data_IF_316209976396
#
_entry.id   IF_316209976396
#
_cell.length_a   1.000
_cell.length_b   1.000
_cell.length_c   1.000
_cell.angle_alpha   90.00
_cell.angle_beta   90.00
_cell.angle_gamma   90.00
#
_symmetry.space_group_name_H-M   'P 1'
#
loop_
_entity.id
_entity.type
_entity.pdbx_description
1 polymer ?
#
# COMPACT_ATOMS: atom_id res chain seq x y z
N UNK A 1 -20.31 23.27 31.44
CA UNK A 1 -18.96 22.84 30.78
C UNK A 1 -18.34 21.54 30.91
N UNK A 2 -18.11 20.87 29.75
CA UNK A 2 -17.85 19.27 29.58
C UNK A 2 -16.58 18.88 30.44
N UNK A 3 -16.78 18.49 31.83
CA UNK A 3 -15.63 17.01 32.62
C UNK A 3 -15.85 15.46 32.38
N UNK A 4 -17.23 15.62 32.07
CA UNK A 4 -17.49 13.97 31.69
C UNK A 4 -17.56 13.21 30.52
N UNK A 5 -16.98 14.01 29.23
CA UNK A 5 -17.28 12.60 28.08
C UNK A 5 -15.39 12.59 27.90
N UNK A 6 -14.32 12.81 29.09
CA UNK A 6 -12.95 11.96 28.44
C UNK A 6 -12.93 11.08 29.49
N UNK A 7 -13.50 10.29 30.04
CA UNK A 7 -13.03 9.52 30.98
C UNK A 7 -13.61 7.65 30.46
N UNK A 8 -14.83 7.88 29.72
CA UNK A 8 -14.84 6.67 28.74
C UNK A 8 -14.02 6.11 27.50
N UNK A 9 -13.02 7.02 26.98
CA UNK A 9 -12.52 6.69 25.79
C UNK A 9 -11.02 6.17 26.38
N UNK A 10 -10.85 6.63 27.94
CA UNK A 10 -9.42 5.74 28.44
C UNK A 10 -9.40 4.19 28.54
N UNK A 11 -10.66 3.70 29.24
CA UNK A 11 -10.81 2.02 29.22
C UNK A 11 -10.90 1.47 27.63
N UNK A 12 -11.28 1.94 27.05
CA UNK A 12 -11.17 1.36 25.38
C UNK A 12 -9.65 1.43 24.99
N UNK A 13 -8.82 2.36 25.60
CA UNK A 13 -7.76 2.58 25.13
C UNK A 13 -6.56 1.84 25.60
N UNK A 14 -6.98 0.63 26.80
CA UNK A 14 -6.21 -0.13 27.81
C UNK A 14 -6.47 -1.31 27.34
N UNK A 15 -7.67 -1.71 26.55
CA UNK A 15 -7.47 -2.70 26.51
C UNK A 15 -6.87 -3.39 25.20
N UNK A 16 -6.78 -2.62 24.53
CA UNK A 16 -5.53 -3.04 22.71
C UNK A 16 -4.26 -2.86 23.90
N UNK A 17 -3.69 -2.24 24.83
CA UNK A 17 -2.88 -2.71 25.26
C UNK A 17 -2.20 -3.54 26.02
N UNK A 18 -2.63 -5.07 25.82
CA UNK A 18 -2.91 -6.59 25.84
C UNK A 18 -2.34 -7.30 25.01
N UNK A 19 -2.68 -7.29 23.59
CA UNK A 19 -2.51 -7.87 22.66
C UNK A 19 -0.54 -7.54 22.79
N UNK A 20 -0.01 -6.92 23.22
CA UNK A 20 1.28 -7.45 23.29
C UNK A 20 1.86 -9.01 23.49
N UNK A 21 1.31 -9.21 22.24
CA UNK A 21 3.01 -10.61 22.38
C UNK A 21 2.38 -11.33 20.79
N UNK A 22 2.98 -10.46 19.74
CA UNK A 22 2.75 -11.01 18.15
C UNK A 22 4.68 -10.99 18.19
N UNK A 23 5.78 -11.08 18.68
CA UNK A 23 6.95 -11.99 18.04
C UNK A 23 6.71 -11.67 16.47
N UNK A 24 7.43 -10.71 16.43
CA UNK A 24 9.16 -11.01 16.72
C UNK A 24 10.14 -9.35 16.30
N UNK A 25 10.33 -8.96 17.36
CA UNK A 25 11.34 -8.06 16.80
C UNK A 25 11.28 -6.46 16.91
N UNK A 26 11.90 -6.01 18.06
CA UNK A 26 11.88 -4.57 18.04
C UNK A 26 10.98 -3.51 18.01
N UNK A 27 10.10 -3.06 19.55
CA UNK A 27 9.85 -1.58 20.27
C UNK A 27 11.17 -0.84 20.53
N UNK A 28 11.60 -0.05 18.85
CA UNK A 28 11.45 1.15 18.48
C UNK A 28 10.96 2.12 18.29
N UNK A 29 11.29 2.92 19.02
CA UNK A 29 10.37 4.17 18.41
C UNK A 29 11.30 4.64 17.22
N UNK A 30 10.12 4.96 16.05
CA UNK A 30 10.93 5.54 14.89
C UNK A 30 11.75 6.08 14.85
N UNK A 31 12.91 6.08 14.26
CA UNK A 31 14.10 6.65 14.48
C UNK A 31 13.73 8.44 13.52
N UNK A 32 14.65 9.32 14.20
CA UNK A 32 14.16 10.67 13.57
C UNK A 32 14.32 10.91 11.69
N UNK A 33 15.21 9.96 11.20
CA UNK A 33 15.75 9.75 10.22
C UNK A 33 15.71 8.23 9.92
N UNK A 34 15.15 7.55 8.94
CA UNK A 34 15.45 5.44 8.80
C UNK A 34 16.37 5.76 7.47
N UNK A 35 17.20 6.49 7.48
CA UNK A 35 17.75 7.01 5.69
C UNK A 35 19.41 6.11 6.46
N UNK A 36 20.50 5.59 5.67
CA UNK A 36 19.73 5.31 4.30
C UNK A 36 19.71 3.51 4.13
N UNK A 37 18.34 3.42 3.88
CA UNK A 37 17.71 2.19 3.53
C UNK A 37 18.08 1.52 2.23
N UNK A 38 18.44 0.60 1.81
CA UNK A 38 18.75 0.45 0.46
C UNK A 38 17.46 -1.26 0.23
N UNK A 39 16.47 -0.34 -0.82
CA UNK A 39 15.51 -1.29 -0.90
C UNK A 39 15.16 -2.06 -2.25
N UNK A 40 15.25 -3.91 -1.91
CA UNK A 40 15.16 -4.65 -2.80
C UNK A 40 14.16 -4.50 -3.80
N UNK A 41 14.29 -4.43 -5.29
CA UNK A 41 13.23 -4.37 -5.98
C UNK A 41 12.97 -5.58 -6.55
N UNK A 42 11.20 -6.12 -5.90
CA UNK A 42 10.86 -7.47 -6.11
C UNK A 42 10.54 -7.85 -7.70
N UNK A 43 11.28 -9.27 -7.99
CA UNK A 43 11.23 -9.76 -9.47
C UNK A 43 10.81 -11.33 -9.27
N UNK A 44 10.52 -11.81 -10.20
CA UNK A 44 9.71 -13.20 -10.62
C UNK A 44 8.40 -12.73 -9.80
N UNK A 45 7.45 -11.86 -10.13
CA UNK A 45 6.25 -11.81 -8.92
C UNK A 45 5.17 -12.11 -10.65
N UNK A 46 4.81 -13.44 -10.75
CA UNK A 46 3.63 -13.22 -11.37
C UNK A 46 2.46 -12.68 -11.85
N UNK A 47 2.39 -11.55 -12.71
CA UNK A 47 0.91 -10.99 -12.59
C UNK A 47 0.85 -9.39 -11.56
N UNK A 48 2.08 -9.14 -11.21
CA UNK A 48 2.84 -7.66 -10.34
C UNK A 48 2.22 -6.51 -11.31
N UNK A 49 1.32 -5.79 -10.76
CA UNK A 49 0.67 -4.22 -11.20
C UNK A 49 1.44 -3.35 -10.61
N UNK A 50 1.82 -3.62 -9.27
CA UNK A 50 3.03 -2.29 -8.57
C UNK A 50 3.53 -2.70 -6.91
N UNK A 51 4.02 -2.24 -6.42
CA UNK A 51 4.66 -2.57 -4.95
C UNK A 51 5.05 -0.99 -4.25
N UNK A 52 4.59 -1.32 -2.80
CA UNK A 52 4.85 -0.47 -1.94
C UNK A 52 5.79 -0.70 -1.38
N UNK A 53 6.62 0.66 -0.97
CA UNK A 53 8.21 0.64 -0.34
C UNK A 53 7.80 1.42 0.93
N UNK A 54 8.43 1.82 2.25
CA UNK A 54 8.19 2.41 2.97
C UNK A 54 9.38 2.14 4.35
N UNK A 55 10.21 3.69 4.81
CA UNK A 55 10.51 3.73 5.85
C UNK A 55 10.01 3.23 7.21
N UNK A 56 10.10 2.71 8.45
CA UNK A 56 12.16 2.27 8.26
C UNK A 56 12.43 0.93 7.99
N UNK A 57 11.20 -0.33 6.97
CA UNK A 57 11.43 -1.27 6.94
C UNK A 57 11.92 -1.68 5.53
N UNK A 58 12.37 -2.57 5.20
CA UNK A 58 12.91 -2.86 3.71
C UNK A 58 11.51 -4.11 3.58
N UNK A 59 10.53 -4.52 3.96
CA UNK A 59 9.63 -5.75 3.60
C UNK A 59 8.55 -4.71 2.99
N UNK A 60 8.30 -5.13 1.71
CA UNK A 60 7.94 -4.80 0.38
C UNK A 60 5.90 -5.32 0.34
N UNK A 61 4.99 -4.89 0.46
CA UNK A 61 4.09 -4.72 -0.13
C UNK A 61 4.06 -4.73 -1.48
N UNK A 62 3.16 -6.32 -2.00
CA UNK A 62 2.79 -6.48 -3.31
C UNK A 62 1.41 -6.61 -3.77
N UNK A 63 1.36 -5.85 -4.68
CA UNK A 63 0.11 -5.79 -5.59
C UNK A 63 -0.33 -6.31 -6.52
N UNK A 64 -0.92 -7.44 -6.57
CA UNK A 64 -0.98 -8.63 -7.88
C UNK A 64 -2.14 -8.53 -8.58
N UNK A 65 -2.64 -8.98 -10.00
CA UNK A 65 -3.69 -9.39 -9.63
C UNK A 65 -3.94 -10.88 -9.49
N UNK A 66 -5.50 -10.82 -9.32
CA UNK A 66 -6.21 -11.73 -8.52
C UNK A 66 -7.18 -12.81 -9.80
N UNK A 67 -6.42 -13.40 -10.55
CA UNK A 67 -7.26 -14.48 -11.23
C UNK A 67 -7.85 -15.60 -10.61
N UNK A 68 -9.07 -16.05 -10.74
CA UNK A 68 -9.60 -17.04 -10.83
C UNK A 68 -9.19 -18.63 -11.77
N UNK A 69 -9.44 -19.66 -10.86
CA UNK A 69 -8.54 -20.57 -11.53
C UNK A 69 -9.18 -21.16 -13.41
N UNK A 70 -9.92 -20.39 -13.57
CA UNK A 70 -10.70 -20.38 -15.11
C UNK A 70 -10.01 -19.02 -15.93
N UNK A 71 -8.78 -18.29 -15.61
CA UNK A 71 -7.96 -17.06 -15.92
C UNK A 71 -8.29 -16.02 -16.63
N UNK A 72 -9.89 -16.10 -15.48
CA UNK A 72 -10.61 -14.80 -15.64
C UNK A 72 -9.99 -13.80 -13.82
N UNK A 73 -10.17 -12.74 -14.13
CA UNK A 73 -10.36 -11.98 -12.94
C UNK A 73 -11.68 -12.01 -12.01
N UNK A 74 -10.79 -12.13 -10.72
CA UNK A 74 -11.73 -12.18 -9.80
C UNK A 74 -12.71 -10.25 -9.26
N UNK A 75 -13.89 -10.70 -10.08
CA UNK A 75 -14.17 -8.88 -9.81
C UNK A 75 -14.71 -8.29 -8.17
N UNK A 76 -15.08 -9.32 -7.53
CA UNK A 76 -15.10 -9.13 -6.17
C UNK A 76 -14.25 -8.74 -5.64
N UNK A 77 -12.88 -9.59 -5.81
CA UNK A 77 -11.33 -9.22 -5.11
C UNK A 77 -10.18 -9.25 -6.37
N UNK A 78 -9.91 -8.40 -7.30
CA UNK A 78 -9.63 -8.07 -8.18
C UNK A 78 -7.74 -7.86 -8.15
N UNK A 79 -7.68 -7.54 -6.81
CA UNK A 79 -6.13 -7.54 -6.34
C UNK A 79 -5.89 -8.46 -5.11
N UNK A 80 -5.09 -9.63 -5.62
CA UNK A 80 -4.15 -9.86 -3.94
C UNK A 80 -2.98 -9.47 -3.87
N UNK A 81 -3.02 -8.72 -2.74
CA UNK A 81 -1.97 -8.09 -1.29
C UNK A 81 -1.45 -8.70 -0.40
N UNK A 82 -0.22 -8.79 -0.46
CA UNK A 82 0.76 -9.55 0.39
C UNK A 82 2.10 -8.98 1.13
N UNK A 83 2.67 -9.33 1.79
CA UNK A 83 4.64 -9.06 2.12
C UNK A 83 5.39 -9.74 1.25
N UNK A 84 6.59 -9.12 0.84
CA UNK A 84 7.48 -9.74 0.42
C UNK A 84 8.58 -9.29 2.50
N UNK A 85 8.60 -10.36 2.78
CA UNK A 85 9.33 -9.98 4.49
C UNK A 85 10.75 -9.67 4.12
N UNK A 86 11.52 -8.88 3.13
CA UNK A 86 12.89 -8.53 2.92
C UNK A 86 13.80 -8.69 4.38
N UNK A 87 13.65 -8.50 5.12
CA UNK A 87 14.07 -8.34 6.58
C UNK A 87 13.96 -9.90 7.13
N UNK A 88 12.93 -10.75 6.57
CA UNK A 88 12.95 -12.20 7.14
C UNK A 88 13.28 -13.32 5.95
N UNK A 89 14.38 -12.90 4.93
CA UNK A 89 14.76 -14.14 3.69
C UNK A 89 13.92 -14.05 3.15
N UNK A 90 12.65 -13.02 2.96
CA UNK A 90 11.77 -12.90 1.56
C UNK A 90 10.96 -13.84 1.73
N UNK A 91 10.81 -13.95 2.57
CA UNK A 91 9.25 -14.67 3.37
C UNK A 91 8.12 -14.40 2.41
N UNK A 92 6.92 -14.86 1.92
CA UNK A 92 5.86 -14.39 1.34
C UNK A 92 5.01 -14.12 2.42
N UNK A 93 4.45 -13.63 2.32
CA UNK A 93 3.34 -13.31 3.96
C UNK A 93 1.98 -12.91 3.57
N UNK A 94 1.01 -13.14 3.83
CA UNK A 94 -0.66 -12.22 4.20
C UNK A 94 -0.71 -11.47 5.03
N UNK A 95 -1.12 -10.66 4.51
CA UNK A 95 -1.60 -9.20 5.48
C UNK A 95 -2.19 -9.82 6.68
N UNK A 96 -2.35 -9.22 7.94
CA UNK A 96 -3.22 -9.92 9.37
C UNK A 96 -4.70 -8.95 8.91
N UNK A 97 -5.80 -9.27 9.31
CA UNK A 97 -6.80 -8.83 9.44
C UNK A 97 -6.87 -7.13 9.27
N UNK A 98 -6.34 -6.77 10.52
CA UNK A 98 -6.25 -5.52 10.73
C UNK A 98 -5.13 -4.83 9.99
N UNK A 99 -4.17 -5.45 9.04
CA UNK A 99 -3.55 -4.68 7.77
C UNK A 99 -4.10 -4.60 6.35
N UNK A 100 -5.13 -5.67 6.50
CA UNK A 100 -5.83 -5.39 5.07
C UNK A 100 -7.38 -4.52 5.64
N UNK A 101 -7.72 -4.16 6.63
CA UNK A 101 -8.69 -3.54 6.64
C UNK A 101 -8.50 -1.66 7.20
N UNK A 102 -7.58 -1.35 7.50
CA UNK A 102 -6.98 -0.10 8.06
C UNK A 102 -5.53 0.04 7.46
N UNK A 103 -4.85 -0.53 6.95
CA UNK A 103 -3.43 0.27 5.93
C UNK A 103 -3.22 -0.28 5.06
N UNK A 104 -2.78 -1.23 4.55
CA UNK A 104 -2.49 -1.54 3.32
C UNK A 104 -3.81 -2.43 2.07
N UNK A 105 -5.11 -2.49 2.63
CA UNK A 105 -6.17 -3.39 1.75
C UNK A 105 -6.01 -2.44 0.58
N UNK A 106 -6.87 -3.09 -0.49
CA UNK A 106 -7.78 -2.00 -1.59
C UNK A 106 -9.09 -1.90 -1.58
N UNK A 107 -9.38 -1.27 -1.37
CA UNK A 107 -10.99 -0.90 -2.06
C UNK A 107 -11.29 -1.32 -3.42
N UNK A 108 -12.08 -2.16 -4.10
CA UNK A 108 -12.50 -2.24 -5.25
C UNK A 108 -13.84 -2.07 -5.35
N UNK A 109 -14.15 -1.24 -6.86
CA UNK A 109 -15.33 -0.94 -7.06
C UNK A 109 -15.07 -1.30 -8.55
N UNK A 110 -16.21 -2.13 -9.06
CA UNK A 110 -16.27 -2.89 -11.05
C UNK A 110 -16.86 -0.98 -11.80
N UNK A 111 -16.09 -0.69 -12.45
CA UNK A 111 -16.36 0.19 -13.25
C UNK A 111 -17.03 -0.27 -14.58
N UNK A 112 -16.57 -1.15 -15.49
CA UNK A 112 -17.01 -1.98 -16.57
C UNK A 112 -16.26 -3.34 -16.82
N UNK A 113 -16.45 -4.07 -17.26
CA UNK A 113 -15.49 -5.36 -17.38
C UNK A 113 -14.53 -5.68 -16.61
N UNK A 114 -13.94 -4.80 -17.84
CA UNK A 114 -11.76 -4.76 -17.60
C UNK A 114 -11.51 -3.88 -16.87
N UNK A 115 -12.57 -3.11 -16.01
CA UNK A 115 -12.07 -1.80 -15.56
C UNK A 115 -12.57 -1.61 -13.98
N UNK A 116 -11.75 -1.06 -13.01
CA UNK A 116 -12.20 -1.17 -11.69
C UNK A 116 -11.11 0.10 -11.04
N UNK A 117 -12.44 1.22 -10.37
CA UNK A 117 -11.90 1.91 -9.31
C UNK A 117 -11.16 0.98 -8.27
N UNK A 118 -9.77 1.59 -8.09
CA UNK A 118 -8.89 0.78 -6.76
C UNK A 118 -8.86 2.10 -5.62
N UNK A 119 -8.95 2.07 -4.33
CA UNK A 119 -8.34 2.71 -3.47
C UNK A 119 -7.83 2.29 -2.44
N UNK A 120 -7.14 2.90 -1.86
CA UNK A 120 -6.36 2.41 -0.54
C UNK A 120 -7.07 2.57 0.80
N UNK A 121 -7.74 1.23 1.92
CA UNK A 121 -8.34 1.85 2.85
C UNK A 121 -7.57 2.74 3.67
N UNK A 122 -6.58 3.12 3.76
CA UNK A 122 -5.67 4.44 4.35
C UNK A 122 -5.83 5.57 3.87
N UNK A 123 -5.80 5.53 2.65
CA UNK A 123 -5.94 7.10 1.58
C UNK A 123 -6.81 7.30 0.46
N UNK A 124 -7.84 7.17 0.92
CA UNK A 124 -9.35 7.19 -0.22
C UNK A 124 -8.78 8.52 -1.17
N UNK A 125 -8.19 9.57 -1.02
CA UNK A 125 -7.65 11.00 -1.88
C UNK A 125 -6.81 10.30 -2.87
N UNK A 126 -6.21 9.19 -3.27
CA UNK A 126 -5.66 8.81 -4.14
C UNK A 126 -5.85 7.65 -4.74
N UNK A 127 -7.70 7.54 -5.74
CA UNK A 127 -7.93 6.66 -6.26
C UNK A 127 -7.22 6.08 -7.42
N UNK A 128 -6.76 5.02 -7.60
CA UNK A 128 -6.16 4.31 -8.93
C UNK A 128 -7.22 3.35 -10.00
N UNK A 129 -6.74 3.24 -10.45
CA UNK A 129 -7.77 2.53 -12.02
C UNK A 129 -6.70 1.24 -12.67
N UNK A 130 -7.72 0.20 -12.44
CA UNK A 130 -7.03 -0.68 -12.92
C UNK A 130 -7.49 -1.09 -14.28
N UNK A 131 -6.94 -1.62 -14.91
CA UNK A 131 -7.63 -1.57 -16.72
C UNK A 131 -6.64 -2.43 -17.51
N UNK A 132 -6.96 -3.16 -18.43
CA UNK A 132 -7.08 -4.10 -19.27
C UNK A 132 -6.85 -3.46 -20.54
N UNK A 133 -5.31 -3.50 -20.95
CA UNK A 133 -4.57 -2.91 -21.94
C UNK A 133 -4.89 -3.75 -23.53
N UNK A 134 -5.41 -3.18 -24.15
CA UNK A 134 -5.60 -3.94 -25.55
C UNK A 134 -4.61 -4.68 -26.28
N UNK A 135 -3.64 -3.87 -26.28
CA UNK A 135 -2.28 -3.75 -26.97
C UNK A 135 -1.09 -4.96 -26.71
N UNK A 136 -1.25 -5.55 -24.95
CA UNK A 136 -0.66 -6.43 -24.21
C UNK A 136 -1.61 -7.55 -23.42
N UNK A 137 -2.33 -6.87 -24.02
CA UNK A 137 -3.98 -7.97 -23.26
C UNK A 137 -3.40 -8.16 -21.83
N UNK A 138 -2.71 -7.34 -21.16
CA UNK A 138 -2.52 -6.67 -19.57
C UNK A 138 -2.92 -6.07 -18.91
N UNK A 139 -3.36 -6.08 -17.99
CA UNK A 139 -3.96 -5.23 -16.56
C UNK A 139 -2.82 -4.87 -16.13
N UNK A 140 -2.81 -2.99 -16.13
CA UNK A 140 -1.99 -2.01 -15.69
C UNK A 140 -3.39 -0.77 -14.64
N UNK A 141 -2.28 -0.34 -13.39
CA UNK A 141 -2.91 0.15 -12.51
C UNK A 141 -2.42 1.96 -13.03
N UNK A 142 -3.18 2.50 -12.91
CA UNK A 142 -3.12 4.08 -13.56
C UNK A 142 -3.57 4.49 -12.43
N UNK A 143 -2.61 6.15 -12.07
CA UNK A 143 -2.92 6.94 -11.06
C UNK A 143 -2.83 8.21 -12.23
N UNK A 144 -3.68 9.10 -11.43
CA UNK A 144 -3.17 10.55 -11.52
C UNK A 144 -2.75 11.52 -10.46
N UNK A 145 -1.83 12.22 -10.62
CA UNK A 145 -0.50 12.71 -9.59
C UNK A 145 0.07 13.94 -10.50
N UNK A 146 -0.08 15.37 -10.03
CA UNK A 146 0.44 16.60 -10.88
C UNK A 146 -0.24 16.70 -11.97
N UNK A 147 -1.33 16.56 -12.25
CA UNK A 147 -2.03 16.59 -13.75
C UNK A 147 -1.15 15.32 -14.78
N UNK A 148 -0.39 14.63 -14.23
CA UNK A 148 0.14 13.24 -15.40
C UNK A 148 -0.63 12.05 -14.89
N UNK A 149 -0.84 11.51 -15.71
CA UNK A 149 -1.39 9.99 -15.99
C UNK A 149 -0.37 9.03 -15.85
N UNK A 150 -0.08 8.11 -14.43
CA UNK A 150 1.35 7.25 -14.41
C UNK A 150 0.62 5.75 -14.46
N UNK A 151 0.99 4.92 -15.30
CA UNK A 151 1.04 3.77 -15.06
C UNK A 151 2.03 3.24 -13.88
N UNK A 152 1.18 3.33 -12.41
CA UNK A 152 1.87 2.41 -11.39
C UNK A 152 2.91 1.48 -11.94
N UNK A 153 4.30 1.73 -11.07
CA UNK A 153 5.36 0.29 -10.87
C UNK A 153 5.28 0.25 -9.51
N UNK A 154 6.35 1.26 -8.56
CA UNK A 154 6.26 1.99 -7.68
C UNK A 154 5.56 2.70 -6.64
N UNK A 155 5.39 2.59 -5.43
CA UNK A 155 5.07 3.58 -4.28
C UNK A 155 5.97 3.70 -3.15
N UNK A 156 6.47 4.57 -3.18
CA UNK A 156 7.22 5.03 -1.90
C UNK A 156 6.88 5.97 -0.86
N UNK A 157 6.55 5.41 0.22
CA UNK A 157 6.24 6.41 1.27
C UNK A 157 6.97 6.82 2.09
N UNK A 158 7.51 7.84 2.55
CA UNK A 158 8.60 8.73 3.48
C UNK A 158 8.03 9.20 4.92
N UNK A 159 8.47 8.05 5.72
CA UNK A 159 8.02 8.45 7.23
C UNK A 159 8.61 8.61 8.33
N UNK A 160 8.89 9.58 8.78
CA UNK A 160 9.78 10.30 9.85
C UNK A 160 9.20 10.24 11.35
N UNK A 161 8.82 9.45 12.24
CA UNK A 161 8.59 9.53 13.29
C UNK A 161 6.63 9.15 13.45
N UNK A 162 6.48 9.53 14.44
CA UNK A 162 5.40 9.22 14.68
C UNK A 162 5.08 7.70 15.47
N UNK A 163 4.12 7.71 15.78
CA UNK A 163 3.38 6.35 16.96
C UNK A 163 3.23 4.86 15.75
N UNK A 164 3.30 4.11 16.18
CA UNK A 164 3.10 2.82 15.38
C UNK A 164 1.86 2.83 14.41
N UNK A 165 0.74 3.27 15.10
CA UNK A 165 -0.86 3.64 14.37
C UNK A 165 -0.91 4.54 13.89
N UNK A 166 -0.28 5.44 14.46
CA UNK A 166 -0.50 7.09 13.59
C UNK A 166 1.52 7.40 13.10
N UNK A 167 1.86 7.08 11.72
CA UNK A 167 3.13 7.61 11.58
C UNK A 167 2.88 8.53 10.80
N UNK A 168 4.14 9.41 10.96
CA UNK A 168 4.69 10.75 10.46
C UNK A 168 4.98 10.80 8.98
N UNK A 169 3.36 10.39 7.93
CA UNK A 169 4.25 10.41 6.73
C UNK A 169 4.51 11.73 5.84
N UNK A 170 5.70 12.07 5.47
CA UNK A 170 6.34 13.29 5.05
C UNK A 170 5.59 13.46 3.18
N UNK A 171 6.02 12.27 2.83
CA UNK A 171 5.57 12.35 1.80
C UNK A 171 5.07 10.97 1.11
N UNK A 172 4.65 10.52 -0.28
CA UNK A 172 4.52 9.66 -1.06
C UNK A 172 5.50 9.86 -2.22
N UNK A 173 6.12 8.55 -2.79
CA UNK A 173 6.73 9.09 -4.27
C UNK A 173 6.55 7.87 -5.37
N UNK A 174 5.14 8.09 -6.06
CA UNK A 174 4.64 7.20 -6.87
C UNK A 174 5.88 7.18 -8.66
N UNK A 175 6.01 6.25 -8.88
CA UNK A 175 7.31 5.71 -9.88
C UNK A 175 6.81 5.29 -11.46
N UNK A 176 6.90 5.29 -12.22
CA UNK A 176 6.24 4.26 -13.08
C UNK A 176 6.52 4.93 -14.65
N UNK A 177 5.43 4.94 -15.64
CA UNK A 177 5.70 5.26 -16.61
C UNK A 177 4.40 6.55 -17.18
N UNK A 178 4.47 7.27 -17.44
CA UNK A 178 3.41 8.25 -18.08
C UNK A 178 2.70 7.79 -19.27
N UNK A 179 1.77 8.11 -19.20
CA UNK A 179 0.83 7.22 -20.50
C UNK A 179 0.52 7.84 -21.52
N UNK A 180 1.35 9.85 -21.63
CA UNK A 180 1.47 10.18 -22.50
C UNK A 180 2.78 9.66 -23.47
N UNK A 181 3.74 10.41 -22.45
CA UNK A 181 5.36 10.28 -23.09
C UNK A 181 6.01 8.83 -23.69
N UNK A 182 4.99 8.03 -22.96
CA UNK A 182 5.51 6.39 -22.48
C UNK A 182 7.10 6.90 -21.97
N UNK A 183 7.62 7.46 -21.35
CA UNK A 183 9.28 7.79 -20.08
C UNK A 183 9.00 7.11 -19.24
N UNK A 184 9.78 7.24 -18.40
CA UNK A 184 9.70 6.93 -17.16
C UNK A 184 9.96 8.66 -16.13
N UNK A 185 8.61 8.04 -14.79
CA UNK A 185 8.09 9.45 -13.91
C UNK A 185 7.82 9.35 -12.99
N UNK A 186 8.58 10.03 -11.99
CA UNK A 186 8.50 10.05 -11.09
C UNK A 186 7.67 11.04 -10.23
N UNK A 187 6.66 11.59 -9.52
CA UNK A 187 5.86 12.37 -8.79
C UNK A 187 5.61 11.99 -7.47
N UNK A 188 5.96 13.38 -6.81
CA UNK A 188 5.66 13.20 -5.17
C UNK A 188 4.19 14.06 -4.80
N UNK A 189 4.14 13.43 -3.84
CA UNK A 189 2.71 13.88 -3.25
C UNK A 189 2.76 14.09 -1.74
N UNK A 190 2.56 15.14 -1.23
CA UNK A 190 2.14 15.64 0.28
C UNK A 190 1.35 15.23 0.54
N UNK A 191 1.26 14.26 1.59
CA UNK A 191 -0.06 13.66 2.46
C UNK A 191 -0.77 14.70 3.53
N UNK A 192 -1.76 15.39 3.34
CA UNK A 192 -2.20 16.82 4.26
C UNK A 192 -4.01 15.81 4.46
#
# INVERSE_FOLDING_TARGET
>A
MNKLQFKKNIKLLIVLTILVNIISGNLLAQSKNPSPLHFPTPKNIDNMLFYIQRDPNINTAIYAINYQENGKINKSNPIKSYWIRYAEKGEKKDFSYVQRKFAYGIESKTLNNEEFKLQFVSYKKLPLTLKKIDSDQKYHVFVNVNQKKIQVEKIFVRIEGGSFWLPNVKYAEVSGIDAISNKAITERIVLN
#
